data_IF_048759071665
#
_entry.id   IF_048759071665
#
_cell.length_a   1.000
_cell.length_b   1.000
_cell.length_c   1.000
_cell.angle_alpha   90.00
_cell.angle_beta   90.00
_cell.angle_gamma   90.00
#
_symmetry.space_group_name_H-M   'P 1'
#
loop_
_entity.id
_entity.type
_entity.pdbx_description
1 polymer ?
#
# COMPACT_ATOMS: atom_id res chain seq x y z
N UNK A 1 9.41 14.58 -38.86
CA UNK A 1 10.04 15.82 -38.74
C UNK A 1 10.08 16.92 -38.04
N UNK A 2 10.97 18.13 -38.71
CA UNK A 2 11.34 18.95 -37.14
C UNK A 2 10.57 19.17 -36.72
N UNK A 3 9.43 19.80 -37.34
CA UNK A 3 8.07 20.15 -36.08
C UNK A 3 7.08 19.03 -35.49
N UNK A 4 7.75 17.99 -35.25
CA UNK A 4 7.57 17.00 -34.43
C UNK A 4 8.39 17.42 -33.25
N UNK A 5 10.02 17.41 -33.73
CA UNK A 5 11.20 17.86 -32.59
C UNK A 5 10.61 19.42 -31.24
N UNK A 6 10.22 20.43 -32.36
CA UNK A 6 9.68 21.30 -31.79
C UNK A 6 8.32 21.26 -31.11
N UNK A 7 7.37 20.66 -31.51
CA UNK A 7 5.88 20.49 -30.54
C UNK A 7 6.58 19.51 -29.25
N UNK A 8 7.44 18.81 -29.50
CA UNK A 8 7.86 18.07 -28.02
C UNK A 8 8.73 19.09 -27.24
N UNK A 9 9.38 19.67 -28.22
CA UNK A 9 10.46 20.58 -26.46
C UNK A 9 9.45 21.76 -26.25
N UNK A 10 8.15 22.09 -27.05
CA UNK A 10 7.27 22.97 -25.96
C UNK A 10 6.62 22.52 -25.09
N UNK A 11 6.52 21.27 -25.41
CA UNK A 11 5.64 20.15 -24.36
C UNK A 11 6.55 20.44 -23.22
N UNK A 12 7.55 19.97 -23.36
CA UNK A 12 8.42 19.17 -22.75
C UNK A 12 8.80 20.96 -21.65
N UNK A 13 8.62 21.79 -22.10
CA UNK A 13 9.08 23.22 -21.53
C UNK A 13 7.73 23.82 -20.53
N UNK A 14 6.54 23.12 -21.09
CA UNK A 14 5.81 23.73 -20.61
C UNK A 14 5.52 22.92 -18.94
N UNK A 15 6.53 21.46 -19.55
CA UNK A 15 6.45 20.68 -18.32
C UNK A 15 7.47 20.91 -17.20
N UNK A 16 8.26 21.46 -17.30
CA UNK A 16 9.55 21.71 -16.51
C UNK A 16 9.23 23.08 -15.87
N UNK A 17 8.46 24.13 -16.85
CA UNK A 17 7.73 25.23 -16.49
C UNK A 17 6.76 25.37 -15.15
N UNK A 18 6.23 24.32 -15.36
CA UNK A 18 4.93 23.96 -14.08
C UNK A 18 5.46 22.97 -12.86
N UNK A 19 6.99 22.71 -12.47
CA UNK A 19 7.53 21.99 -11.52
C UNK A 19 7.60 23.36 -11.20
N UNK A 20 7.36 22.63 -9.72
CA UNK A 20 7.97 24.10 -8.43
C UNK A 20 9.24 24.27 -8.25
N UNK A 21 9.36 25.85 -8.58
CA UNK A 21 10.98 26.27 -8.68
C UNK A 21 11.61 25.50 -7.23
N UNK A 22 13.18 24.61 -7.88
CA UNK A 22 13.65 24.22 -6.61
C UNK A 22 13.10 22.34 -6.44
N UNK A 23 13.68 21.80 -8.14
CA UNK A 23 13.45 20.79 -8.74
C UNK A 23 14.13 19.62 -6.98
N UNK A 24 13.36 19.81 -5.72
CA UNK A 24 13.78 18.78 -5.14
C UNK A 24 12.10 17.88 -4.67
N UNK A 25 11.90 16.99 -5.07
CA UNK A 25 10.38 16.16 -4.99
C UNK A 25 10.23 16.68 -3.06
N UNK A 26 8.61 16.94 -3.29
CA UNK A 26 8.08 17.24 -1.91
C UNK A 26 8.67 16.14 -0.44
N UNK A 27 8.84 16.58 0.43
CA UNK A 27 8.76 16.20 1.19
C UNK A 27 8.01 14.47 1.66
N UNK A 28 6.50 14.98 1.57
CA UNK A 28 5.91 13.64 1.49
C UNK A 28 6.38 12.83 0.49
N UNK A 29 6.16 13.33 -0.71
CA UNK A 29 6.60 11.93 -1.85
C UNK A 29 8.24 11.45 -1.27
N UNK A 30 9.24 11.97 -0.44
CA UNK A 30 10.55 11.04 -0.47
C UNK A 30 9.85 10.53 0.67
N UNK A 31 9.46 10.70 1.48
CA UNK A 31 8.90 9.90 2.79
C UNK A 31 7.92 8.82 2.46
N UNK A 32 6.72 9.16 1.59
CA UNK A 32 5.82 8.00 1.18
C UNK A 32 6.74 6.52 0.15
N UNK A 33 8.21 7.49 -0.87
CA UNK A 33 8.72 6.41 -1.40
C UNK A 33 9.72 5.14 -0.09
N UNK A 34 10.51 6.09 0.95
CA UNK A 34 10.44 5.34 2.10
C UNK A 34 9.91 4.61 2.73
N UNK A 35 8.71 4.89 2.87
CA UNK A 35 8.09 3.90 3.83
C UNK A 35 7.46 2.41 2.96
N UNK A 36 7.29 3.02 1.06
CA UNK A 36 6.91 1.63 0.56
C UNK A 36 8.35 0.88 0.51
N UNK A 37 9.19 1.41 0.31
CA UNK A 37 10.55 0.23 0.38
C UNK A 37 10.93 -0.62 1.91
N UNK A 38 10.50 0.30 2.83
CA UNK A 38 10.53 -0.20 4.19
C UNK A 38 9.64 -0.76 4.91
N UNK A 39 8.51 -0.71 4.36
CA UNK A 39 7.23 -1.36 5.02
C UNK A 39 6.85 -2.75 4.43
N UNK A 40 7.11 -3.24 3.50
CA UNK A 40 6.89 -4.69 3.26
C UNK A 40 8.43 -5.49 4.28
N UNK A 41 9.79 -5.14 4.58
CA UNK A 41 10.61 -5.21 5.48
C UNK A 41 10.21 -5.03 7.10
N UNK A 42 8.93 -4.71 7.44
CA UNK A 42 8.73 -4.51 8.43
C UNK A 42 9.61 -3.21 8.96
N UNK A 43 9.90 -2.16 8.27
CA UNK A 43 11.22 -1.51 8.73
C UNK A 43 10.28 0.06 8.81
N UNK A 44 9.04 0.43 8.46
CA UNK A 44 8.63 1.35 8.00
C UNK A 44 8.09 2.09 9.64
N UNK A 45 9.50 1.90 10.55
CA UNK A 45 9.17 3.17 12.14
C UNK A 45 9.18 4.50 11.60
N UNK A 46 9.32 5.26 12.25
CA UNK A 46 9.45 6.83 12.13
C UNK A 46 10.05 7.25 12.20
N UNK A 47 11.26 6.55 13.24
CA UNK A 47 12.83 6.34 13.63
C UNK A 47 13.41 6.53 12.20
N UNK A 48 13.21 5.38 11.84
CA UNK A 48 13.74 4.65 10.63
C UNK A 48 13.57 5.61 9.21
N UNK A 49 12.31 6.04 8.94
CA UNK A 49 12.36 7.21 8.20
C UNK A 49 13.03 8.53 8.50
N UNK A 50 12.79 8.81 9.23
CA UNK A 50 13.26 10.18 10.23
C UNK A 50 15.00 10.12 9.87
N UNK A 51 15.85 9.21 10.06
CA UNK A 51 17.10 8.83 9.68
C UNK A 51 17.67 8.73 8.07
N UNK A 52 16.71 7.58 7.50
CA UNK A 52 16.65 8.15 6.06
C UNK A 52 16.92 8.99 5.17
N UNK A 53 16.24 10.18 5.92
CA UNK A 53 15.84 11.48 5.74
C UNK A 53 16.89 12.57 6.01
N UNK A 54 17.97 12.17 7.02
CA UNK A 54 18.98 12.57 7.73
C UNK A 54 18.08 13.28 8.44
N UNK A 55 17.36 13.35 9.06
CA UNK A 55 16.30 14.31 10.27
C UNK A 55 16.32 13.52 11.43
N UNK A 56 16.13 13.98 12.18
CA UNK A 56 15.49 13.62 14.21
C UNK A 56 14.11 13.81 13.74
N UNK A 57 13.17 12.47 14.55
CA UNK A 57 12.03 12.60 14.37
C UNK A 57 10.92 13.38 15.05
N UNK A 58 11.41 14.47 15.86
CA UNK A 58 10.99 16.32 15.93
C UNK A 58 10.99 16.52 15.17
N UNK A 59 12.12 17.08 14.03
CA UNK A 59 12.22 17.67 12.62
C UNK A 59 11.07 17.22 11.50
N UNK A 60 10.90 15.95 11.32
CA UNK A 60 10.25 15.64 10.40
C UNK A 60 8.74 15.87 10.83
N UNK A 61 8.33 14.78 12.59
CA UNK A 61 7.12 15.34 12.68
C UNK A 61 6.45 17.25 12.49
N UNK A 62 7.29 17.67 12.79
CA UNK A 62 6.97 19.18 12.56
C UNK A 62 6.56 19.85 11.29
N UNK A 63 7.38 19.41 10.17
CA UNK A 63 7.45 19.29 8.72
C UNK A 63 6.12 18.51 8.32
N UNK A 64 6.06 17.47 8.71
CA UNK A 64 4.52 17.15 8.57
C UNK A 64 3.09 17.60 8.64
N UNK A 65 3.37 18.22 10.33
CA UNK A 65 2.15 19.15 10.98
C UNK A 65 2.31 20.58 9.87
N UNK A 66 3.23 20.83 10.03
CA UNK A 66 3.43 22.40 8.45
C UNK A 66 2.56 21.93 7.60
N UNK A 67 2.72 20.99 6.81
CA UNK A 67 1.79 20.55 5.76
C UNK A 67 0.87 19.70 6.07
N UNK A 68 -0.18 19.62 7.12
CA UNK A 68 -1.33 18.93 7.49
C UNK A 68 -1.26 17.33 7.71
N UNK A 69 -0.18 17.03 7.52
CA UNK A 69 -0.10 15.44 7.71
C UNK A 69 0.37 14.99 8.91
N UNK A 70 0.11 13.53 9.13
CA UNK A 70 0.55 12.89 9.94
C UNK A 70 1.83 11.67 9.39
N UNK A 71 2.45 11.20 10.37
CA UNK A 71 3.34 10.41 9.58
C UNK A 71 2.46 8.95 9.54
N UNK A 72 1.40 8.61 10.20
CA UNK A 72 0.12 8.08 10.64
C UNK A 72 -0.57 7.63 9.04
N UNK A 73 -0.91 9.01 8.38
CA UNK A 73 -1.78 9.42 7.25
C UNK A 73 -0.82 8.61 5.95
N UNK A 74 0.25 9.13 6.30
CA UNK A 74 1.10 8.46 4.74
C UNK A 74 1.91 6.89 5.03
N UNK A 75 1.78 6.25 6.05
CA UNK A 75 1.83 5.28 6.23
C UNK A 75 0.40 4.43 6.03
N UNK A 76 -0.66 4.52 5.97
CA UNK A 76 -1.87 4.11 5.92
C UNK A 76 -2.36 4.38 3.96
N UNK A 77 -1.33 5.83 3.79
CA UNK A 77 -1.64 5.84 2.66
C UNK A 77 -1.41 4.60 1.50
N UNK A 78 -0.05 4.46 1.94
CA UNK A 78 1.06 3.48 1.50
C UNK A 78 0.69 1.77 1.56
N UNK A 79 0.10 2.02 2.86
CA UNK A 79 -0.80 0.33 2.94
C UNK A 79 -1.68 -0.08 2.28
N UNK A 80 -2.26 1.03 1.51
CA UNK A 80 -3.82 1.26 0.58
C UNK A 80 -3.09 1.07 -0.33
N UNK A 81 -1.93 1.53 -0.77
CA UNK A 81 -1.56 1.19 -2.56
C UNK A 81 -1.31 -0.31 -2.24
N UNK A 82 -0.40 -0.60 -1.38
CA UNK A 82 0.04 -2.09 -1.41
C UNK A 82 -0.72 -3.22 -1.31
N UNK A 83 -1.91 -3.22 -0.52
CA UNK A 83 -2.52 -3.87 -0.02
C UNK A 83 -3.54 -4.47 -1.00
N UNK A 84 -3.79 -3.43 -2.32
CA UNK A 84 -4.83 -3.71 -2.95
C UNK A 84 -3.91 -4.73 -3.93
N UNK A 85 -2.49 -4.29 -4.32
CA UNK A 85 -1.67 -4.89 -5.59
C UNK A 85 -1.37 -6.53 -4.43
N UNK A 86 -1.51 -6.55 -3.43
CA UNK A 86 -1.59 -8.02 -2.80
C UNK A 86 -2.33 -8.73 -2.91
N UNK A 87 -3.33 -8.40 -2.39
CA UNK A 87 -4.98 -8.82 -2.36
C UNK A 87 -4.95 -9.53 -3.75
N UNK A 88 -4.78 -8.73 -5.37
CA UNK A 88 -4.86 -9.34 -6.43
C UNK A 88 -4.07 -10.95 -6.73
N UNK A 89 -3.12 -11.09 -5.76
CA UNK A 89 -1.85 -12.26 -6.25
C UNK A 89 -2.60 -13.22 -5.25
N UNK A 90 -3.06 -14.46 -5.61
CA UNK A 90 -3.78 -15.33 -4.95
C UNK A 90 -2.39 -16.10 -4.08
N UNK A 91 -1.43 -16.06 -4.55
CA UNK A 91 0.12 -16.98 -3.77
C UNK A 91 -0.06 -15.52 -2.62
N UNK A 92 -0.46 -14.89 -2.53
CA UNK A 92 -0.19 -14.19 -1.01
C UNK A 92 -1.30 -14.53 -0.03
N UNK A 93 -1.28 -15.60 1.12
CA UNK A 93 -1.67 -15.89 2.47
C UNK A 93 -2.31 -14.59 3.28
N UNK A 94 -3.50 -14.63 3.42
CA UNK A 94 -3.91 -12.80 4.20
C UNK A 94 -2.93 -12.67 5.35
N UNK A 95 -2.28 -13.83 5.57
CA UNK A 95 -0.93 -13.61 7.22
C UNK A 95 -0.16 -12.66 6.41
N UNK A 96 0.72 -13.60 5.31
CA UNK A 96 1.65 -13.10 4.54
C UNK A 96 1.64 -11.69 4.14
N UNK A 97 0.23 -11.09 3.89
CA UNK A 97 -0.10 -9.74 3.45
C UNK A 97 -0.09 -8.79 4.68
N UNK A 98 -0.38 -8.88 5.91
CA UNK A 98 -0.60 -8.16 7.08
C UNK A 98 0.95 -8.82 7.32
N UNK A 99 1.88 -9.31 7.41
CA UNK A 99 3.50 -9.09 7.55
C UNK A 99 3.94 -8.39 6.51
N UNK A 100 3.75 -8.17 5.33
CA UNK A 100 3.90 -7.37 4.06
C UNK A 100 3.57 -5.96 4.53
N UNK A 101 2.56 -5.46 5.48
CA UNK A 101 1.87 -4.41 5.52
C UNK A 101 2.34 -3.72 6.69
N UNK A 102 3.50 -4.52 7.81
CA UNK A 102 3.71 -3.93 9.21
C UNK A 102 2.87 -4.22 10.19
N UNK A 103 1.67 -5.49 10.13
CA UNK A 103 1.29 -5.84 10.75
C UNK A 103 1.85 -6.91 11.88
N UNK A 104 2.06 -7.00 12.94
CA UNK A 104 2.48 -7.81 13.97
C UNK A 104 1.62 -9.12 14.72
N UNK A 105 0.30 -8.58 14.40
CA UNK A 105 -0.75 -9.31 14.13
C UNK A 105 -1.95 -9.31 13.04
N UNK A 106 -2.53 -10.63 12.96
CA UNK A 106 -3.84 -10.61 11.77
C UNK A 106 -4.67 -9.88 12.36
N UNK A 107 -4.77 -10.28 13.18
CA UNK A 107 -5.81 -9.10 13.70
C UNK A 107 -5.89 -7.70 13.81
N UNK A 108 -4.92 -7.10 14.24
CA UNK A 108 -4.85 -5.37 13.77
C UNK A 108 -4.82 -5.19 12.32
N UNK A 109 -4.51 -6.12 11.65
CA UNK A 109 -4.32 -6.31 9.80
C UNK A 109 -5.91 -5.67 9.49
N UNK A 110 -6.63 -7.12 10.19
CA UNK A 110 -8.27 -6.95 9.58
C UNK A 110 -8.89 -5.82 10.34
N UNK A 111 -8.92 -5.17 11.55
CA UNK A 111 -9.48 -4.23 11.95
C UNK A 111 -8.84 -2.99 11.35
N UNK A 112 -7.91 -3.06 10.92
CA UNK A 112 -7.66 -1.61 9.86
C UNK A 112 -8.06 -1.77 8.38
N UNK A 113 -8.25 -3.00 7.86
CA UNK A 113 -9.08 -3.72 6.40
C UNK A 113 -10.51 -3.02 6.66
N UNK A 114 -10.80 -3.37 7.46
CA UNK A 114 -12.48 -3.21 7.60
C UNK A 114 -13.14 -1.37 7.76
N UNK A 115 -11.73 -0.73 8.55
CA UNK A 115 -11.79 0.16 8.67
C UNK A 115 -11.79 1.32 7.71
N UNK A 116 -10.95 0.46 6.78
CA UNK A 116 -10.56 1.12 5.16
C UNK A 116 -11.40 0.74 4.23
N UNK A 117 -12.00 -0.69 4.08
CA UNK A 117 -12.76 -0.82 2.89
C UNK A 117 -14.14 -1.69 3.10
N UNK A 118 -14.62 -1.21 4.67
CA UNK A 118 -15.85 -1.75 4.59
C UNK A 118 -16.14 -3.11 5.03
N UNK A 119 -15.04 -3.77 4.77
CA UNK A 119 -15.39 -5.58 4.97
C UNK A 119 -14.27 -6.03 5.15
N UNK A 120 -14.21 -7.59 5.55
CA UNK A 120 -12.77 -7.97 5.74
C UNK A 120 -12.00 -8.87 4.59
N UNK A 121 -10.85 -8.42 4.43
CA UNK A 121 -10.05 -9.07 3.15
C UNK A 121 -10.48 -10.20 2.82
N UNK A 122 -10.87 -11.47 3.53
CA UNK A 122 -11.09 -12.23 3.17
C UNK A 122 -12.40 -12.71 2.45
N UNK A 123 -13.36 -11.70 2.46
CA UNK A 123 -14.50 -11.63 2.09
C UNK A 123 -14.32 -11.01 0.85
N UNK A 124 -13.40 -9.78 0.77
CA UNK A 124 -12.53 -9.23 -0.26
C UNK A 124 -12.25 -9.81 -1.79
N UNK A 125 -11.28 -10.61 -1.30
CA UNK A 125 -10.93 -11.55 -2.23
C UNK A 125 -11.71 -12.53 -2.78
N UNK A 126 -13.23 -13.48 -1.99
CA UNK A 126 -13.67 -14.49 -2.63
C UNK A 126 -14.93 -13.42 -3.17
N UNK A 127 -14.74 -12.49 -3.07
CA UNK A 127 -15.95 -11.37 -3.92
C UNK A 127 -15.19 -11.52 -5.54
N UNK A 128 -13.91 -11.19 -5.85
CA UNK A 128 -13.16 -10.89 -7.21
C UNK A 128 -12.47 -12.03 -7.42
N UNK A 129 -12.74 -13.51 -6.75
CA UNK A 129 -11.98 -14.96 -7.13
C UNK A 129 -13.09 -15.19 -7.74
N UNK A 130 -14.41 -15.01 -7.77
CA UNK A 130 -15.69 -15.03 -8.25
C UNK A 130 -16.16 -14.75 -9.67
N UNK A 131 -15.30 -14.17 -10.88
CA UNK A 131 -16.20 -13.59 -11.77
C UNK A 131 -17.29 -14.10 -12.48
N UNK A 132 -17.82 -15.41 -11.85
CA UNK A 132 -18.73 -15.93 -12.61
C UNK A 132 -19.47 -16.23 -11.72
N UNK A 133 -19.63 -15.99 -10.77
CA UNK A 133 -21.01 -16.18 -9.48
C UNK A 133 -21.17 -18.12 -9.37
N UNK A 134 -20.86 -18.56 -9.94
CA UNK A 134 -20.38 -20.15 -9.62
C UNK A 134 -20.30 -20.74 -7.93
N UNK A 135 -21.57 -20.94 -7.73
CA UNK A 135 -21.39 -21.69 -5.67
C UNK A 135 -19.90 -22.18 -5.85
N UNK A 136 -18.79 -22.27 -5.65
CA UNK A 136 -17.42 -22.94 -4.98
C UNK A 136 -18.58 -24.04 -4.08
N UNK A 137 -18.62 -25.29 -4.88
CA UNK A 137 -19.35 -26.39 -4.52
C UNK A 137 -18.12 -26.67 -3.59
N UNK A 138 -18.86 -27.38 -2.00
CA UNK A 138 -18.34 -27.73 -0.71
C UNK A 138 -17.24 -29.06 -1.59
N UNK A 139 -16.07 -29.01 -1.21
CA UNK A 139 -15.21 -30.29 -1.40
C UNK A 139 -15.95 -31.55 -0.98
N UNK A 140 -16.07 -32.59 -1.62
CA UNK A 140 -16.94 -33.94 -1.13
C UNK A 140 -16.16 -34.70 0.10
N UNK A 141 -14.97 -34.71 0.92
CA UNK A 141 -14.36 -35.05 1.45
C UNK A 141 -15.27 -35.10 3.31
N UNK A 142 -16.24 -34.28 3.13
CA UNK A 142 -17.22 -34.30 4.52
C UNK A 142 -17.90 -35.03 4.58
N UNK A 143 -18.44 -36.53 3.77
CA UNK A 143 -19.44 -37.46 3.64
C UNK A 143 -18.84 -38.66 3.47
N UNK A 144 -17.92 -39.61 4.79
CA UNK A 144 -18.01 -40.31 5.28
C UNK A 144 -17.96 -41.06 5.72
N UNK A 145 -19.50 -41.96 5.97
CA UNK A 145 -20.01 -42.23 7.09
C UNK A 145 -19.22 -42.96 7.84
N UNK A 146 -19.19 -43.34 9.12
CA UNK A 146 -18.52 -43.69 9.76
C UNK A 146 -18.57 -45.63 9.74
N UNK A 147 -17.62 -45.94 9.85
CA UNK A 147 -17.14 -47.48 9.17
C UNK A 147 -18.08 -47.99 10.53
N UNK A 148 -18.73 -48.83 10.54
CA UNK A 148 -19.57 -50.14 11.56
C UNK A 148 -17.74 -50.92 11.92
N UNK A 149 -18.03 -51.33 13.30
CA UNK A 149 -17.18 -52.21 13.91
C UNK A 149 -17.71 -53.53 13.41
#
# INVERSE_FOLDING_TARGET
SPQANEAMARLAQRYLDSLPAGGSPSLELELRKTIYLLLPMGRATIEQVAQTQGMNVRTLQRRLEESGLTFKDLINSVRRDLVMRYLENPGYSLGRIADMLGYSMPSSFTRWFIAQFGMPPASWRAQRADPLGLPCSPSPASQLPPRPY
#
